data_IF_533237597884
#
_entry.id   IF_533237597884
#
_cell.length_a   1.000
_cell.length_b   1.000
_cell.length_c   1.000
_cell.angle_alpha   90.00
_cell.angle_beta   90.00
_cell.angle_gamma   90.00
#
_symmetry.space_group_name_H-M   'P 1'
#
loop_
_entity.id
_entity.type
_entity.pdbx_description
1 polymer ?
#
# COMPACT_ATOMS: atom_id res chain seq x y z
N UNK A 1 34.82 39.25 -44.49
CA UNK A 1 35.27 38.05 -43.95
C UNK A 1 34.64 37.96 -41.82
N UNK A 2 33.76 38.65 -41.85
CA UNK A 2 32.64 38.51 -40.70
C UNK A 2 31.67 37.20 -40.39
N UNK A 3 31.01 36.62 -41.63
CA UNK A 3 30.43 35.56 -41.68
C UNK A 3 31.12 34.48 -42.03
N UNK A 4 32.17 34.17 -41.88
CA UNK A 4 33.06 33.20 -42.12
C UNK A 4 33.50 33.13 -40.36
N UNK A 5 33.96 33.75 -39.86
CA UNK A 5 34.86 34.31 -38.41
C UNK A 5 33.26 33.44 -37.66
N UNK A 6 32.00 33.62 -37.66
CA UNK A 6 30.93 33.54 -36.77
C UNK A 6 30.28 32.13 -37.02
N UNK A 7 30.49 31.43 -38.31
CA UNK A 7 30.62 30.23 -38.54
C UNK A 7 30.83 29.10 -38.06
N UNK A 8 32.67 29.32 -37.88
CA UNK A 8 33.68 28.66 -37.20
C UNK A 8 33.25 28.98 -35.34
N UNK A 9 33.39 29.80 -35.18
CA UNK A 9 32.95 30.51 -33.72
C UNK A 9 31.27 29.06 -33.04
N UNK A 10 30.67 29.38 -33.82
CA UNK A 10 29.47 28.33 -33.65
C UNK A 10 29.60 27.20 -34.37
N UNK A 11 30.58 26.31 -35.16
CA UNK A 11 30.71 25.21 -35.03
C UNK A 11 31.60 25.06 -33.88
N UNK A 12 32.60 25.28 -33.21
CA UNK A 12 33.59 25.31 -31.92
C UNK A 12 32.42 25.11 -30.89
N UNK A 13 31.43 26.25 -30.91
CA UNK A 13 30.79 26.03 -29.58
C UNK A 13 29.32 24.63 -29.29
N UNK A 14 29.06 24.42 -31.22
CA UNK A 14 28.44 22.94 -30.85
C UNK A 14 29.17 22.18 -30.45
N UNK A 15 30.30 21.85 -31.03
CA UNK A 15 30.90 20.65 -31.11
C UNK A 15 31.67 20.48 -28.98
N UNK A 16 31.55 21.44 -28.50
CA UNK A 16 31.77 21.91 -27.37
C UNK A 16 30.32 21.04 -26.40
N UNK A 17 29.17 21.28 -26.84
CA UNK A 17 27.94 21.30 -26.60
C UNK A 17 27.74 20.01 -26.52
N UNK A 18 28.31 19.39 -27.36
CA UNK A 18 27.74 18.19 -28.06
C UNK A 18 28.98 16.90 -27.05
N UNK A 19 30.10 17.44 -26.88
CA UNK A 19 30.87 16.89 -26.01
C UNK A 19 30.39 17.03 -24.81
N UNK A 20 29.55 17.85 -23.89
CA UNK A 20 29.46 18.03 -22.74
C UNK A 20 27.98 16.77 -22.45
N UNK A 21 27.30 16.93 -23.27
CA UNK A 21 26.03 16.27 -23.71
C UNK A 21 26.47 14.80 -23.64
N UNK A 22 26.82 14.54 -24.46
CA UNK A 22 28.14 12.72 -24.36
C UNK A 22 28.48 12.70 -23.15
N UNK A 23 29.31 13.69 -22.25
CA UNK A 23 29.50 13.19 -21.08
C UNK A 23 28.83 12.89 -19.42
N UNK A 24 27.78 14.08 -19.59
CA UNK A 24 26.94 14.43 -19.15
C UNK A 24 26.15 12.81 -19.72
N UNK A 25 25.79 12.51 -20.43
CA UNK A 25 24.78 11.11 -20.68
C UNK A 25 25.39 9.96 -20.24
N UNK A 26 26.63 9.79 -19.83
CA UNK A 26 27.28 8.77 -19.52
C UNK A 26 27.53 8.42 -18.30
N UNK A 27 27.66 9.99 -17.58
CA UNK A 27 27.36 10.14 -15.79
C UNK A 27 26.03 9.63 -15.79
N UNK A 28 25.38 10.35 -16.29
CA UNK A 28 23.73 10.35 -15.73
C UNK A 28 23.41 8.06 -15.93
N UNK A 29 23.99 7.67 -17.08
CA UNK A 29 23.79 6.42 -17.11
C UNK A 29 24.48 5.80 -15.96
N UNK A 30 25.92 5.85 -15.84
CA UNK A 30 26.41 5.06 -14.90
C UNK A 30 25.89 4.79 -13.46
N UNK A 31 25.70 6.70 -13.11
CA UNK A 31 24.28 7.00 -11.85
C UNK A 31 23.58 6.23 -11.67
N UNK A 32 22.45 6.08 -12.89
CA UNK A 32 21.26 4.51 -12.87
C UNK A 32 21.52 3.49 -13.02
N UNK A 33 22.92 2.65 -13.36
CA UNK A 33 23.09 1.77 -13.36
C UNK A 33 23.48 1.51 -12.03
N UNK A 34 24.34 2.18 -11.38
CA UNK A 34 24.35 2.04 -9.71
C UNK A 34 23.04 2.15 -8.72
N UNK A 35 22.33 3.17 -8.88
CA UNK A 35 20.90 3.39 -8.66
C UNK A 35 20.35 2.00 -8.95
N UNK A 36 19.49 1.51 -10.13
CA UNK A 36 19.53 0.29 -10.46
C UNK A 36 20.13 -1.46 -9.27
N UNK A 37 21.16 -0.91 -9.48
CA UNK A 37 22.12 -1.95 -8.44
C UNK A 37 21.59 -1.85 -7.02
N UNK A 38 21.37 -0.81 -6.09
CA UNK A 38 21.53 -0.51 -4.98
C UNK A 38 19.90 -0.41 -4.55
N UNK A 39 19.18 -0.01 -5.59
CA UNK A 39 17.60 -0.07 -5.72
C UNK A 39 16.84 -0.46 -5.92
N UNK A 40 17.34 -1.13 -7.37
CA UNK A 40 16.72 -2.17 -8.28
C UNK A 40 16.01 -2.83 -7.28
N UNK A 41 14.67 -3.10 -6.91
CA UNK A 41 14.41 -4.71 -6.72
C UNK A 41 14.32 -5.51 -7.68
N UNK A 42 15.00 -6.50 -7.04
CA UNK A 42 15.71 -7.73 -8.04
C UNK A 42 13.74 -8.32 -8.80
N UNK A 43 14.24 -8.65 -9.95
CA UNK A 43 13.19 -8.85 -11.05
C UNK A 43 11.99 -9.70 -10.24
N UNK A 44 10.85 -9.06 -9.87
CA UNK A 44 9.78 -9.87 -9.37
C UNK A 44 9.82 -11.21 -10.17
N UNK A 45 10.16 -12.55 -9.97
CA UNK A 45 9.56 -13.28 -10.92
C UNK A 45 8.35 -14.18 -9.87
N UNK A 46 7.20 -14.73 -10.49
CA UNK A 46 6.70 -15.65 -9.56
C UNK A 46 7.36 -16.85 -9.57
N UNK A 47 7.36 -17.33 -8.16
CA UNK A 47 7.82 -18.42 -8.07
C UNK A 47 6.56 -19.53 -7.54
N UNK A 48 5.48 -19.09 -7.73
CA UNK A 48 4.37 -20.18 -7.49
C UNK A 48 3.13 -19.61 -7.51
N UNK A 49 1.81 -20.49 -7.31
CA UNK A 49 0.98 -20.18 -7.14
C UNK A 49 0.08 -21.24 -6.02
N UNK A 50 0.04 -20.51 -5.09
CA UNK A 50 -0.98 -21.12 -4.36
C UNK A 50 -2.89 -21.04 -4.19
N UNK A 51 -3.40 -21.65 -3.77
CA UNK A 51 -4.95 -21.46 -3.35
C UNK A 51 -5.05 -21.16 -2.25
N UNK A 52 -5.50 -20.05 -1.46
CA UNK A 52 -5.88 -20.15 -0.39
C UNK A 52 -7.49 -20.55 0.06
N UNK A 53 -7.80 -21.51 0.93
CA UNK A 53 -8.70 -22.12 1.34
C UNK A 53 -9.44 -21.04 2.03
N UNK A 54 -10.74 -20.84 1.97
CA UNK A 54 -11.49 -19.34 3.10
C UNK A 54 -12.99 -19.92 3.28
N UNK A 55 -13.66 -19.80 4.06
CA UNK A 55 -14.75 -20.34 4.60
C UNK A 55 -15.63 -20.12 3.49
N UNK A 56 -16.11 -19.02 2.35
CA UNK A 56 -16.74 -18.65 1.47
C UNK A 56 -15.71 -18.22 0.33
N UNK A 57 -16.30 -18.84 -0.71
CA UNK A 57 -16.16 -17.73 -2.44
C UNK A 57 -15.72 -16.36 -1.82
N UNK A 58 -15.24 -15.76 -2.27
CA UNK A 58 -14.75 -14.54 -2.42
C UNK A 58 -13.85 -13.92 -2.87
N UNK A 59 -13.62 -12.69 -3.08
CA UNK A 59 -12.55 -11.75 -3.97
C UNK A 59 -11.64 -11.38 -2.93
N UNK A 60 -10.21 -12.14 -2.93
CA UNK A 60 -8.52 -11.34 -2.47
C UNK A 60 -8.95 -9.75 -2.39
N UNK A 61 -8.69 -8.93 -1.25
CA UNK A 61 -8.77 -7.70 -1.14
C UNK A 61 -7.75 -7.12 -0.78
N UNK A 62 -7.11 -7.70 0.72
CA UNK A 62 -5.43 -7.05 0.53
C UNK A 62 -5.19 -7.94 2.09
N UNK A 63 -4.05 -8.25 1.80
CA UNK A 63 -2.89 -8.98 3.00
C UNK A 63 -2.13 -8.02 3.88
N UNK A 64 -2.04 -8.59 4.94
CA UNK A 64 -0.98 -7.99 6.00
C UNK A 64 -0.37 -9.14 6.84
N UNK A 65 1.13 -8.73 7.48
CA UNK A 65 1.61 -9.47 8.43
C UNK A 65 1.19 -9.26 9.92
N UNK A 66 1.09 -10.31 10.67
CA UNK A 66 0.31 -10.10 11.98
C UNK A 66 1.50 -10.96 12.61
N UNK A 67 2.75 -10.70 13.29
CA UNK A 67 3.73 -11.23 13.45
C UNK A 67 5.02 -11.51 12.69
N UNK A 68 5.67 -12.67 12.57
CA UNK A 68 7.01 -13.04 11.73
C UNK A 68 6.30 -14.06 11.20
N UNK A 69 5.12 -14.63 11.51
CA UNK A 69 5.19 -16.36 10.34
C UNK A 69 3.80 -16.25 10.21
N UNK A 70 2.98 -15.40 10.60
CA UNK A 70 1.56 -15.08 9.95
C UNK A 70 0.92 -14.19 9.38
N UNK A 71 -0.10 -14.25 8.52
CA UNK A 71 -0.92 -13.39 7.39
C UNK A 71 -1.99 -13.44 7.96
N UNK A 72 -2.70 -11.99 7.83
CA UNK A 72 -3.99 -11.67 8.21
C UNK A 72 -4.48 -11.73 6.53
N UNK A 73 -5.09 -12.46 5.33
CA UNK A 73 -5.71 -12.22 4.52
C UNK A 73 -7.59 -11.66 4.53
N UNK A 74 -7.47 -10.81 3.75
CA UNK A 74 -8.95 -9.78 3.55
C UNK A 74 -9.57 -10.19 2.31
N UNK A 75 -10.84 -10.93 2.52
CA UNK A 75 -11.84 -11.20 1.14
C UNK A 75 -12.84 -10.29 1.01
N UNK A 76 -13.53 -10.01 0.07
CA UNK A 76 -14.69 -10.04 -0.46
C UNK A 76 -16.16 -11.03 -0.50
N UNK A 77 -17.01 -11.79 0.56
CA UNK A 77 -17.68 -12.41 -0.07
C UNK A 77 -18.53 -12.65 -1.13
N UNK A 78 -18.91 -13.45 -1.94
CA UNK A 78 -19.49 -13.63 -3.37
C UNK A 78 -20.71 -12.98 -2.15
N UNK A 79 -21.92 -12.45 -3.05
CA UNK A 79 -23.24 -12.40 -2.65
C UNK A 79 -23.98 -13.36 -2.57
N UNK A 80 -23.62 -14.53 -2.78
CA UNK A 80 -24.06 -15.59 -3.39
C UNK A 80 -25.65 -15.79 -2.52
N UNK A 81 -25.47 -15.58 -1.13
CA UNK A 81 -26.57 -15.75 -0.33
C UNK A 81 -27.13 -15.20 0.48
N UNK A 82 -28.43 -14.38 1.28
CA UNK A 82 -28.70 -13.78 2.32
C UNK A 82 -28.42 -13.96 3.45
N UNK A 83 -27.49 -14.70 4.19
CA UNK A 83 -26.66 -15.13 5.57
C UNK A 83 -26.09 -13.39 5.62
N UNK A 84 -25.67 -13.65 7.25
CA UNK A 84 -25.00 -12.38 7.89
C UNK A 84 -23.98 -12.94 7.54
N UNK A 85 -22.86 -11.96 7.20
CA UNK A 85 -21.52 -11.78 7.45
C UNK A 85 -20.87 -12.48 8.42
N UNK A 86 -19.97 -13.32 8.55
CA UNK A 86 -19.27 -13.50 9.34
C UNK A 86 -18.21 -13.41 9.75
N UNK A 87 -16.94 -13.43 10.41
CA UNK A 87 -15.34 -13.00 10.68
C UNK A 87 -14.93 -13.83 9.31
N UNK A 88 -14.82 -15.15 9.60
CA UNK A 88 -14.50 -15.91 8.82
C UNK A 88 -15.09 -15.70 7.29
N UNK A 89 -15.93 -14.88 6.78
CA UNK A 89 -16.31 -14.65 5.06
C UNK A 89 -15.05 -13.50 5.01
N UNK A 90 -15.39 -12.83 6.29
CA UNK A 90 -14.05 -11.64 5.61
C UNK A 90 -12.44 -11.91 5.62
N UNK A 91 -12.27 -12.68 7.12
CA UNK A 91 -10.63 -12.75 7.44
C UNK A 91 -10.07 -13.65 7.24
N UNK A 92 -9.11 -14.40 6.80
CA UNK A 92 -8.29 -15.88 6.98
C UNK A 92 -7.37 -15.85 7.68
N UNK A 93 -6.66 -16.59 8.55
CA UNK A 93 -5.18 -16.52 9.24
C UNK A 93 -4.74 -17.20 7.93
N UNK A 94 -3.23 -17.44 7.51
CA UNK A 94 -2.89 -18.48 7.39
C UNK A 94 -0.71 -17.98 7.37
N UNK A 95 -0.46 -19.06 7.17
CA UNK A 95 0.86 -18.78 7.55
C UNK A 95 1.85 -18.26 6.46
N UNK A 96 3.24 -18.31 5.91
CA UNK A 96 4.07 -17.53 4.90
C UNK A 96 3.74 -18.72 3.87
N UNK A 97 3.74 -19.69 4.03
CA UNK A 97 3.31 -20.61 3.21
C UNK A 97 1.77 -20.88 2.33
N UNK A 98 1.13 -20.02 3.05
CA UNK A 98 -0.41 -20.01 3.10
C UNK A 98 -1.62 -21.12 3.40
N UNK A 99 -0.60 -21.64 4.27
CA UNK A 99 -1.79 -22.92 4.77
C UNK A 99 -2.58 -22.04 5.56
N UNK A 100 -3.94 -22.68 5.91
CA UNK A 100 -4.98 -22.09 6.75
C UNK A 100 -4.57 -22.53 8.57
N UNK A 101 -4.90 -21.48 9.12
CA UNK A 101 -4.31 -21.08 10.60
C UNK A 101 -5.79 -21.38 11.25
N UNK A 102 -5.82 -21.25 12.47
CA UNK A 102 -7.19 -21.19 13.27
C UNK A 102 -7.21 -20.28 13.53
N UNK A 103 -8.40 -19.32 13.75
CA UNK A 103 -8.93 -17.83 14.24
C UNK A 103 -8.13 -17.04 15.78
N UNK A 104 -8.46 -18.49 16.54
CA UNK A 104 -6.84 -18.00 17.27
C UNK A 104 -5.62 -17.84 17.53
N UNK A 105 -5.19 -18.23 15.85
CA UNK A 105 -3.24 -18.14 16.12
C UNK A 105 -2.73 -16.69 16.16
N UNK A 106 -3.88 -16.46 16.43
CA UNK A 106 -3.36 -14.75 16.85
C UNK A 106 -3.87 -14.24 17.87
N UNK A 107 -4.04 -14.82 19.01
CA UNK A 107 -4.82 -14.10 20.32
C UNK A 107 -5.24 -12.82 20.48
N UNK A 108 -6.23 -12.17 20.27
CA UNK A 108 -6.72 -10.55 20.90
C UNK A 108 -7.32 -10.09 19.06
N UNK A 109 -6.81 -10.84 17.79
CA UNK A 109 -7.04 -10.24 17.02
C UNK A 109 -9.01 -11.05 16.53
N UNK A 110 -8.84 -12.05 16.19
CA UNK A 110 -10.22 -12.11 15.34
C UNK A 110 -11.35 -12.67 16.72
N UNK A 111 -10.39 -13.42 17.96
CA UNK A 111 -11.51 -14.27 18.59
C UNK A 111 -11.59 -12.74 19.78
N UNK A 112 -11.19 -11.57 19.83
CA UNK A 112 -11.89 -10.71 20.35
C UNK A 112 -13.23 -10.26 20.88
N UNK A 113 -13.98 -10.71 22.07
CA UNK A 113 -15.50 -10.65 21.96
C UNK A 113 -15.98 -9.51 21.53
N UNK A 114 -14.84 -8.05 21.87
CA UNK A 114 -15.10 -6.99 21.31
C UNK A 114 -15.18 -6.59 20.22
N UNK A 115 -14.31 -7.10 19.41
CA UNK A 115 -13.95 -6.72 18.00
C UNK A 115 -14.96 -7.55 17.10
N UNK A 116 -15.38 -9.21 17.70
CA UNK A 116 -16.47 -9.71 17.28
C UNK A 116 -17.97 -9.13 17.09
N UNK A 117 -18.27 -8.12 18.73
CA UNK A 117 -19.36 -7.31 18.46
C UNK A 117 -19.11 -6.63 17.52
N UNK A 118 -18.27 -5.46 17.58
CA UNK A 118 -18.13 -4.22 16.75
C UNK A 118 -18.53 -4.30 15.21
N UNK A 119 -18.05 -5.98 14.46
CA UNK A 119 -18.08 -6.44 13.30
C UNK A 119 -19.11 -6.48 12.74
N UNK A 120 -19.68 -7.49 14.03
CA UNK A 120 -21.30 -7.81 14.07
C UNK A 120 -22.45 -7.03 13.66
N UNK A 121 -22.01 -5.31 14.37
CA UNK A 121 -22.71 -4.34 14.56
C UNK A 121 -22.94 -3.81 12.96
N UNK A 122 -21.23 -3.46 12.69
CA UNK A 122 -20.74 -3.00 11.45
C UNK A 122 -21.57 -3.38 9.62
N UNK A 123 -21.71 -4.72 9.84
CA UNK A 123 -22.63 -5.71 8.47
C UNK A 123 -24.25 -5.39 8.92
N UNK A 124 -24.38 -5.34 10.77
CA UNK A 124 -25.68 -4.88 10.72
C UNK A 124 -26.56 -3.95 10.53
N UNK A 125 -25.59 -2.94 10.23
CA UNK A 125 -26.28 -1.58 10.81
C UNK A 125 -25.74 -1.32 9.00
N UNK A 126 -25.13 -1.35 8.31
CA UNK A 126 -24.06 -0.79 7.16
C UNK A 126 -24.27 -2.18 5.98
N UNK A 127 -25.41 -1.85 5.24
CA UNK A 127 -25.35 -3.26 4.11
C UNK A 127 -24.55 -3.04 3.18
N UNK A 128 -23.85 -1.93 2.68
CA UNK A 128 -22.55 -1.92 1.99
C UNK A 128 -21.09 -1.91 2.40
N UNK A 129 -21.45 -2.51 3.71
CA UNK A 129 -19.93 -2.90 4.05
C UNK A 129 -19.50 -4.17 3.49
N UNK A 130 -18.13 -3.61 3.12
CA UNK A 130 -16.93 -4.04 2.48
C UNK A 130 -15.32 -3.78 3.00
N UNK A 131 -14.42 -4.78 2.90
CA UNK A 131 -13.30 -4.57 3.31
C UNK A 131 -12.56 -2.99 1.83
N UNK A 132 -11.79 -2.81 2.25
CA UNK A 132 -10.86 -1.94 1.25
C UNK A 132 -9.59 -2.20 1.68
N UNK A 133 -8.73 -2.16 2.82
CA UNK A 133 -7.31 -2.49 2.91
C UNK A 133 -7.77 -2.82 4.54
N UNK A 134 -6.60 -3.92 4.54
CA UNK A 134 -5.59 -3.71 5.79
C UNK A 134 -4.06 -3.17 6.04
N UNK A 135 -3.99 -2.74 6.88
CA UNK A 135 -2.45 -1.64 6.89
C UNK A 135 -1.82 -1.65 8.61
N UNK A 136 -0.58 -1.98 8.77
CA UNK A 136 -0.31 -1.54 9.71
C UNK A 136 0.60 -0.61 9.67
N UNK A 137 0.30 0.65 10.84
CA UNK A 137 0.83 1.30 11.40
C UNK A 137 1.99 1.40 12.64
N UNK A 138 2.35 2.41 13.14
CA UNK A 138 3.58 2.46 14.41
C UNK A 138 2.75 2.08 15.41
N UNK A 139 3.04 0.80 15.91
CA UNK A 139 2.19 -0.07 17.02
C UNK A 139 0.95 -0.57 16.49
N UNK A 140 0.40 -0.23 15.41
CA UNK A 140 -1.16 -0.63 15.19
C UNK A 140 -1.06 -1.58 14.08
N UNK A 141 -2.56 -2.21 13.85
CA UNK A 141 -3.11 -2.98 12.38
C UNK A 141 -4.49 -2.27 12.61
N UNK A 142 -4.53 -2.01 11.44
CA UNK A 142 -5.78 -1.14 10.83
C UNK A 142 -7.05 -2.23 9.63
N UNK A 143 -8.48 -1.95 9.90
CA UNK A 143 -8.96 -2.62 8.80
C UNK A 143 -10.26 -1.63 8.42
N UNK A 144 -9.85 -1.06 7.42
CA UNK A 144 -10.48 -0.04 6.86
C UNK A 144 -11.97 -0.77 6.22
N UNK A 145 -12.82 -0.53 6.35
CA UNK A 145 -14.42 -0.56 6.12
C UNK A 145 -14.76 0.78 5.18
N UNK A 146 -15.20 0.41 4.17
CA UNK A 146 -16.41 1.19 3.33
C UNK A 146 -17.51 0.58 4.41
N UNK A 147 -18.72 1.86 4.58
CA UNK A 147 -19.55 1.49 4.81
C UNK A 147 -21.08 2.03 3.89
N UNK A 148 -20.82 2.81 2.99
CA UNK A 148 -21.78 3.69 2.12
C UNK A 148 -21.33 3.85 0.39
N UNK A 149 -21.75 4.78 0.09
CA UNK A 149 -21.10 5.17 -1.27
C UNK A 149 -19.92 6.27 -1.25
N UNK A 150 -19.88 6.90 -0.33
CA UNK A 150 -19.08 8.43 -0.25
C UNK A 150 -18.08 7.45 0.04
N UNK A 151 -16.73 8.50 -1.09
CA UNK A 151 -15.61 7.73 -0.55
C UNK A 151 -15.08 7.84 1.14
N UNK A 152 -15.32 8.93 1.58
CA UNK A 152 -15.76 8.95 3.02
C UNK A 152 -16.20 8.37 4.22
N UNK A 153 -17.22 7.76 3.64
CA UNK A 153 -17.77 6.50 4.42
C UNK A 153 -16.95 5.44 4.96
N UNK A 154 -16.22 5.63 5.33
CA UNK A 154 -15.23 4.71 6.35
C UNK A 154 -15.40 4.31 7.73
N UNK A 155 -15.29 3.43 7.95
CA UNK A 155 -15.30 2.46 9.43
C UNK A 155 -13.75 2.06 9.58
N UNK A 156 -13.01 2.14 10.59
CA UNK A 156 -12.05 1.35 10.69
C UNK A 156 -11.60 0.86 12.39
N UNK A 157 -11.71 -0.61 11.89
CA UNK A 157 -11.65 -1.10 12.86
C UNK A 157 -10.19 -1.42 13.70
N UNK A 158 -9.27 -0.96 14.67
CA UNK A 158 -7.82 -0.67 15.07
C UNK A 158 -7.68 -1.79 16.66
N UNK A 159 -6.31 -2.41 16.21
CA UNK A 159 -5.64 -3.27 16.85
C UNK A 159 -4.47 -2.52 17.63
N UNK A 160 -4.59 -2.39 18.67
CA UNK A 160 -2.77 -2.47 19.07
C UNK A 160 -2.19 -3.83 18.85
N UNK A 161 -0.76 -3.32 18.70
CA UNK A 161 0.13 -4.80 18.27
C UNK A 161 1.43 -4.59 19.07
N UNK A 162 1.88 -5.23 19.81
CA UNK A 162 2.84 -5.54 20.92
C UNK A 162 4.14 -5.93 19.78
N UNK A 163 5.06 -5.32 20.36
CA UNK A 163 6.69 -5.96 19.86
C UNK A 163 6.54 -7.66 19.85
N UNK A 164 6.16 -8.18 20.85
CA UNK A 164 6.00 -9.71 20.97
C UNK A 164 5.06 -10.17 19.74
N UNK A 165 3.94 -9.38 18.75
CA UNK A 165 3.40 -9.91 18.16
C UNK A 165 1.62 -10.11 18.88
N UNK A 166 1.51 -9.93 20.20
CA UNK A 166 0.67 -9.84 20.77
C UNK A 166 -0.59 -8.31 20.31
N UNK A 167 -1.86 -9.22 19.84
CA UNK A 167 -3.00 -8.03 19.37
C UNK A 167 -4.05 -7.76 20.34
N UNK A 168 -4.34 -6.34 20.43
CA UNK A 168 -5.31 -6.14 21.24
C UNK A 168 -6.76 -5.65 20.31
N UNK A 169 -7.82 -5.77 20.26
CA UNK A 169 -8.74 -5.23 20.01
C UNK A 169 -8.75 -3.70 20.40
N UNK A 170 -8.79 -2.09 20.23
CA UNK A 170 -8.89 -1.25 20.48
C UNK A 170 -10.53 -0.66 20.79
N UNK A 171 -11.07 -0.39 19.00
CA UNK A 171 -12.35 0.13 18.92
C UNK A 171 -12.27 0.20 17.17
N UNK A 172 -13.61 0.67 16.92
CA UNK A 172 -14.06 0.89 15.54
C UNK A 172 -13.85 2.36 15.10
N UNK A 173 -12.99 3.28 15.82
CA UNK A 173 -12.72 4.97 15.58
C UNK A 173 -11.06 5.06 15.18
N UNK A 174 -10.80 4.20 14.17
CA UNK A 174 -9.52 4.45 13.53
C UNK A 174 -9.39 5.61 12.58
N UNK A 175 -10.41 6.34 12.11
CA UNK A 175 -10.63 7.09 10.68
C UNK A 175 -9.68 8.19 10.64
N UNK A 176 -8.84 8.45 11.90
CA UNK A 176 -7.85 9.12 11.94
C UNK A 176 -6.62 8.74 12.42
N UNK A 177 -6.22 7.52 12.23
CA UNK A 177 -5.17 6.86 12.33
C UNK A 177 -5.12 5.88 10.65
N UNK A 178 -5.97 6.03 9.91
CA UNK A 178 -6.01 5.86 8.46
C UNK A 178 -5.62 7.32 7.78
N UNK A 179 -4.36 7.61 8.13
CA UNK A 179 -4.04 8.81 7.59
C UNK A 179 -2.79 8.42 5.96
N UNK A 180 -3.59 8.38 4.96
CA UNK A 180 -2.65 8.15 3.81
C UNK A 180 -1.60 9.08 3.96
N UNK A 181 0.03 8.69 3.71
CA UNK A 181 1.37 8.63 3.51
C UNK A 181 1.48 9.89 2.16
N UNK A 182 2.29 10.82 2.33
CA UNK A 182 1.92 11.44 1.25
C UNK A 182 2.70 10.93 0.29
N UNK A 183 2.32 11.64 -1.05
CA UNK A 183 2.05 10.48 -2.60
C UNK A 183 3.83 10.60 -2.75
N UNK A 184 4.42 11.70 -2.42
CA UNK A 184 5.69 12.43 -2.94
C UNK A 184 6.20 12.58 -1.73
N UNK A 185 7.68 12.21 -1.85
CA UNK A 185 8.57 12.63 -0.67
C UNK A 185 9.13 13.69 -1.02
N UNK A 186 8.82 15.09 -1.62
CA UNK A 186 9.08 16.13 -1.61
C UNK A 186 7.62 16.89 -1.94
N UNK A 187 7.89 18.35 -1.05
CA UNK A 187 6.98 19.19 -0.93
C UNK A 187 6.93 20.05 -2.17
N UNK A 188 5.86 20.25 -3.06
CA UNK A 188 5.76 20.65 -4.19
C UNK A 188 5.55 22.10 -3.96
N UNK A 189 6.74 23.23 -4.71
CA UNK A 189 5.93 24.41 -4.10
C UNK A 189 5.85 25.04 -5.41
N UNK A 190 4.35 25.50 -5.69
CA UNK A 190 3.44 26.31 -6.57
C UNK A 190 4.74 27.05 -7.44
N UNK A 191 4.48 26.88 -8.46
CA UNK A 191 5.14 27.87 -9.43
C UNK A 191 4.18 29.31 -9.38
N UNK A 192 4.77 30.29 -9.70
CA UNK A 192 3.85 32.23 -9.86
C UNK A 192 5.06 32.86 -11.09
N UNK A 193 4.05 33.36 -11.69
CA UNK A 193 4.60 34.01 -12.83
C UNK A 193 5.98 34.74 -12.62
N UNK A 194 6.46 35.15 -11.31
CA UNK A 194 7.07 35.81 -11.02
C UNK A 194 8.29 34.40 -10.75
N UNK A 195 8.17 33.81 -10.91
CA UNK A 195 9.48 32.69 -11.20
C UNK A 195 10.13 32.33 -12.47
N UNK A 196 9.25 33.11 -13.36
CA UNK A 196 10.19 33.24 -14.52
C UNK A 196 10.99 34.10 -15.17
N UNK A 197 12.31 33.27 -15.38
CA UNK A 197 13.26 34.18 -15.71
C UNK A 197 13.66 34.11 -17.66
N UNK A 198 13.41 34.94 -18.14
CA UNK A 198 13.41 35.81 -19.44
C UNK A 198 14.86 35.39 -20.23
N UNK A 199 14.30 34.24 -21.41
CA UNK A 199 15.84 33.77 -21.92
C UNK A 199 16.95 35.21 -22.46
#
# INVERSE_FOLDING_TARGET
MSARIDRDTYTVLRDRLAAHATELAGRAGKLNEARTEVFGSGELALTGTVRVRTARAGTPRDVVAVGDDTLLLGFHPSAAEASTTSVDDVFTLCDRDLNPLPATAVPGLLDDPDFVREFAALHRYFRGTRLLRLRRTDGRLLAVFRTGEQTDDLRVLRWAVEPSGETRFLDARGERDHVVPPSQDVEWTGTSREDHVPG
#
